data_IF_916013448979
#
_entry.id   IF_916013448979
#
_cell.length_a   1.000
_cell.length_b   1.000
_cell.length_c   1.000
_cell.angle_alpha   90.00
_cell.angle_beta   90.00
_cell.angle_gamma   90.00
#
_symmetry.space_group_name_H-M   'P 1'
#
loop_
_entity.id
_entity.type
_entity.pdbx_description
1 polymer ?
#
# COMPACT_ATOMS: atom_id res chain seq x y z
N UNK A 1 -11.20 -31.40 41.47
CA UNK A 1 -11.85 -29.69 40.61
C UNK A 1 -10.24 -28.89 40.13
N UNK A 2 -8.81 -29.93 40.84
CA UNK A 2 -7.77 -29.34 39.84
C UNK A 2 -7.56 -29.19 38.50
N UNK A 3 -7.54 -30.60 38.00
CA UNK A 3 -7.64 -31.43 36.65
C UNK A 3 -8.71 -30.54 35.86
N UNK A 4 -10.04 -30.17 36.66
CA UNK A 4 -11.46 -29.10 35.52
C UNK A 4 -10.65 -27.78 35.46
N UNK A 5 -10.12 -27.47 36.52
CA UNK A 5 -9.35 -25.67 36.13
C UNK A 5 -8.00 -25.97 35.13
N UNK A 6 -7.41 -26.73 35.52
CA UNK A 6 -6.56 -26.99 34.19
C UNK A 6 -7.03 -26.96 32.76
N UNK A 7 -7.80 -27.44 32.59
CA UNK A 7 -8.61 -27.80 31.46
C UNK A 7 -9.02 -26.33 31.10
N UNK A 8 -9.93 -25.58 32.09
CA UNK A 8 -10.32 -24.12 31.89
C UNK A 8 -9.20 -23.28 31.25
N UNK A 9 -8.01 -23.63 31.99
CA UNK A 9 -6.68 -22.51 31.78
C UNK A 9 -5.87 -23.22 30.21
N UNK A 10 -6.37 -24.08 29.80
CA UNK A 10 -5.84 -24.55 28.37
C UNK A 10 -6.44 -23.86 27.42
N UNK A 11 -7.96 -23.70 27.56
CA UNK A 11 -9.39 -23.26 27.07
C UNK A 11 -8.94 -21.54 26.30
N UNK A 12 -8.41 -21.02 27.42
CA UNK A 12 -8.49 -19.43 27.75
C UNK A 12 -7.07 -18.94 26.17
N UNK A 13 -6.07 -19.87 25.94
CA UNK A 13 -5.04 -19.93 24.85
C UNK A 13 -5.15 -20.02 23.83
N UNK A 14 -6.47 -21.11 23.46
CA UNK A 14 -6.62 -21.14 22.39
C UNK A 14 -7.35 -19.98 21.03
N UNK A 15 -7.48 -18.65 21.73
CA UNK A 15 -8.13 -17.72 20.94
C UNK A 15 -7.44 -16.57 20.59
N UNK A 16 -5.87 -16.87 20.51
CA UNK A 16 -5.05 -15.89 20.08
C UNK A 16 -5.46 -15.89 18.29
N UNK A 17 -6.47 -14.96 17.89
CA UNK A 17 -6.48 -14.32 16.55
C UNK A 17 -5.25 -13.50 16.38
N UNK A 18 -4.38 -14.24 15.22
CA UNK A 18 -3.46 -13.29 14.61
C UNK A 18 -4.15 -12.11 13.98
N UNK A 19 -4.21 -10.97 14.25
CA UNK A 19 -4.13 -9.58 13.84
C UNK A 19 -3.74 -9.60 12.64
N UNK A 20 -4.89 -8.95 11.80
CA UNK A 20 -4.21 -8.79 10.19
C UNK A 20 -2.61 -7.26 10.77
N UNK A 21 -1.56 -7.95 10.02
CA UNK A 21 -0.82 -6.92 10.06
C UNK A 21 -0.49 -6.04 8.82
N UNK A 22 -0.93 -4.84 8.59
CA UNK A 22 -0.60 -4.35 7.28
C UNK A 22 0.53 -3.02 7.80
N UNK A 23 1.03 -3.20 5.86
CA UNK A 23 2.09 -1.85 6.02
C UNK A 23 1.89 -1.56 5.22
N UNK A 24 1.74 0.31 5.73
CA UNK A 24 1.85 1.28 5.30
C UNK A 24 2.88 2.35 5.19
N UNK A 25 3.04 2.41 3.86
CA UNK A 25 4.19 3.56 3.17
C UNK A 25 3.88 4.83 2.65
N UNK A 26 4.29 5.45 3.76
CA UNK A 26 4.29 7.47 2.70
C UNK A 26 5.30 7.55 1.82
N UNK A 27 5.53 7.80 0.97
CA UNK A 27 6.75 8.28 0.38
C UNK A 27 6.57 9.70 -0.79
N UNK A 28 7.41 10.74 -0.69
CA UNK A 28 7.62 12.12 -1.75
C UNK A 28 7.81 11.64 -2.67
N UNK A 29 6.83 11.67 -4.27
CA UNK A 29 7.76 11.31 -5.29
C UNK A 29 8.69 12.47 -6.05
N UNK A 30 8.83 13.66 -5.29
CA UNK A 30 9.18 14.71 -6.20
C UNK A 30 9.33 14.79 -7.48
N UNK A 31 8.06 15.47 -7.32
CA UNK A 31 7.01 16.04 -8.67
C UNK A 31 7.21 14.52 -9.93
N UNK A 32 6.42 13.80 -9.65
CA UNK A 32 6.62 12.44 -10.25
C UNK A 32 4.85 12.56 -11.27
N UNK A 33 5.03 12.46 -12.65
CA UNK A 33 6.38 11.73 -13.31
C UNK A 33 7.53 12.79 -14.03
N UNK A 34 7.32 14.11 -13.79
CA UNK A 34 8.03 14.95 -14.53
C UNK A 34 8.95 14.32 -15.70
N UNK A 35 9.63 14.74 -16.20
CA UNK A 35 10.22 14.45 -17.32
C UNK A 35 11.77 12.97 -17.26
N UNK A 36 11.48 12.49 -16.00
CA UNK A 36 12.60 11.40 -15.47
C UNK A 36 11.73 10.55 -15.18
N UNK A 37 10.57 10.24 -15.31
CA UNK A 37 9.74 8.81 -14.57
C UNK A 37 10.75 7.77 -15.40
N UNK A 38 10.70 7.83 -16.48
CA UNK A 38 11.48 6.40 -17.05
C UNK A 38 12.76 6.25 -16.58
N UNK A 39 13.92 7.20 -15.96
CA UNK A 39 14.41 6.84 -15.28
C UNK A 39 15.08 6.30 -14.29
N UNK A 40 13.66 7.18 -13.44
CA UNK A 40 13.13 6.80 -11.95
C UNK A 40 12.49 5.50 -11.60
N UNK A 41 11.70 4.87 -12.47
CA UNK A 41 10.61 3.74 -12.29
C UNK A 41 11.90 2.89 -11.63
N UNK A 42 12.93 2.05 -12.29
CA UNK A 42 13.34 1.49 -11.80
C UNK A 42 13.97 1.74 -10.19
N UNK A 43 14.31 2.54 -9.38
CA UNK A 43 14.70 2.76 -8.52
C UNK A 43 13.67 2.99 -7.64
N UNK A 44 12.14 3.59 -8.00
CA UNK A 44 11.21 3.49 -7.43
C UNK A 44 10.53 1.85 -7.49
N UNK A 45 10.58 0.87 -7.94
CA UNK A 45 10.16 -0.37 -7.88
C UNK A 45 11.46 -1.26 -6.98
N UNK A 46 12.97 -0.81 -7.09
CA UNK A 46 13.56 -1.19 -5.87
C UNK A 46 13.23 -1.27 -4.75
N UNK A 47 12.87 -0.01 -4.27
CA UNK A 47 12.31 0.93 -2.84
C UNK A 47 10.92 0.12 -2.72
N UNK A 48 9.84 -0.06 -3.65
CA UNK A 48 8.89 -0.56 -3.44
C UNK A 48 8.75 -2.05 -3.35
N UNK A 49 9.53 -2.64 -3.65
CA UNK A 49 9.39 -4.17 -4.02
C UNK A 49 10.32 -4.54 -2.55
N UNK A 50 11.26 -3.70 -1.82
CA UNK A 50 11.36 -4.48 -0.66
C UNK A 50 10.50 -3.83 0.40
N UNK A 51 9.97 -2.82 0.55
CA UNK A 51 9.02 -1.85 1.51
C UNK A 51 7.93 -3.22 1.59
N UNK A 52 7.59 -3.86 0.34
CA UNK A 52 6.38 -4.21 -0.10
C UNK A 52 4.73 -3.65 0.19
N UNK A 53 4.43 -2.52 -0.04
CA UNK A 53 3.84 -2.44 1.58
C UNK A 53 2.56 -2.90 1.32
N UNK A 54 1.32 -2.68 2.17
CA UNK A 54 -0.18 -3.06 1.27
C UNK A 54 -0.75 -1.57 1.03
N UNK A 55 -0.25 -0.74 1.79
CA UNK A 55 -0.93 0.65 0.99
C UNK A 55 -0.02 1.37 1.01
N UNK A 56 0.05 2.14 -0.14
CA UNK A 56 1.41 3.09 -0.11
C UNK A 56 0.20 4.83 -0.77
N UNK A 57 0.66 5.46 0.11
CA UNK A 57 0.46 7.37 -0.26
C UNK A 57 1.81 7.98 -0.97
N UNK A 58 1.30 8.10 -1.60
CA UNK A 58 2.46 8.98 -2.61
C UNK A 58 1.92 10.49 -2.31
N UNK A 59 3.18 11.61 -2.15
CA UNK A 59 2.87 13.13 -2.53
C UNK A 59 3.41 13.39 -3.68
N UNK A 60 3.43 14.72 -4.32
CA UNK A 60 4.13 14.97 -5.36
C UNK A 60 3.51 14.67 -6.50
N UNK A 61 2.37 13.94 -6.73
CA UNK A 61 2.05 13.42 -7.95
C UNK A 61 1.45 14.75 -8.75
N UNK A 62 2.02 14.90 -10.57
CA UNK A 62 1.46 16.22 -10.78
C UNK A 62 0.17 15.94 -12.08
N UNK A 63 -0.43 14.42 -11.86
CA UNK A 63 -1.36 14.55 -12.91
C UNK A 63 -2.21 13.09 -12.66
N UNK A 64 -3.48 12.70 -12.72
CA UNK A 64 -3.81 10.72 -13.09
C UNK A 64 -3.20 10.56 -14.26
N UNK A 65 -2.61 10.84 -15.25
CA UNK A 65 -1.77 10.35 -15.95
C UNK A 65 -0.33 9.09 -15.11
N UNK A 66 0.10 10.43 -14.14
CA UNK A 66 1.20 10.06 -13.84
C UNK A 66 0.95 8.87 -12.85
N UNK A 67 -0.02 9.20 -11.82
CA UNK A 67 -0.64 8.28 -10.90
C UNK A 67 -0.59 6.77 -11.52
N UNK A 68 -1.07 6.93 -12.44
CA UNK A 68 -1.93 5.81 -13.59
C UNK A 68 -0.41 4.99 -13.87
N UNK A 69 0.47 5.64 -14.63
CA UNK A 69 1.69 5.47 -15.00
C UNK A 69 2.40 4.76 -13.97
N UNK A 70 2.84 5.23 -13.09
CA UNK A 70 3.16 4.75 -11.52
C UNK A 70 2.71 3.56 -11.15
N UNK A 71 1.44 3.19 -11.48
CA UNK A 71 0.57 2.13 -11.27
C UNK A 71 1.42 0.81 -12.10
N UNK A 72 1.03 1.43 -12.94
CA UNK A 72 1.24 0.66 -14.31
C UNK A 72 2.94 -0.07 -14.27
N UNK A 73 3.98 0.70 -14.12
CA UNK A 73 4.87 0.54 -14.46
C UNK A 73 6.29 0.05 -13.34
N UNK A 74 5.55 0.72 -12.10
CA UNK A 74 5.94 0.14 -10.53
C UNK A 74 5.60 -0.81 -10.14
N UNK A 75 4.12 -0.68 -9.59
CA UNK A 75 3.32 -1.10 -9.19
C UNK A 75 2.86 -2.90 -9.48
N UNK A 76 2.33 -3.08 -10.32
CA UNK A 76 1.50 -3.91 -11.05
C UNK A 76 2.71 -4.89 -11.16
N UNK A 77 3.64 -4.50 -11.79
CA UNK A 77 5.34 -5.53 -12.19
C UNK A 77 5.62 -6.39 -10.73
N UNK A 78 5.29 -5.36 -9.48
CA UNK A 78 5.54 -6.27 -8.14
C UNK A 78 4.76 -7.29 -7.52
N UNK A 79 3.76 -6.60 -7.74
CA UNK A 79 1.76 -7.37 -7.63
C UNK A 79 0.99 -7.34 -8.25
N UNK A 80 0.42 -7.50 -8.83
CA UNK A 80 -0.66 -7.35 -10.25
C UNK A 80 -1.77 -6.98 -8.62
N UNK A 81 -2.21 -7.29 -7.66
CA UNK A 81 -3.30 -6.93 -6.70
C UNK A 81 -3.49 -5.89 -6.62
N UNK A 82 -2.05 -4.25 -6.99
CA UNK A 82 -2.17 -3.04 -6.49
C UNK A 82 -2.99 -2.54 -7.67
N UNK A 83 -3.67 -1.34 -6.76
CA UNK A 83 -4.83 -0.68 -7.46
C UNK A 83 -4.75 0.91 -7.21
N UNK A 84 -5.20 1.71 -7.73
CA UNK A 84 -5.37 3.30 -7.68
C UNK A 84 -6.56 3.62 -6.71
N UNK A 85 -6.56 4.65 -5.90
CA UNK A 85 -7.66 5.15 -5.55
C UNK A 85 -8.09 6.34 -6.33
N UNK A 86 -9.28 7.20 -5.85
CA UNK A 86 -9.28 8.63 -6.96
C UNK A 86 -8.42 9.32 -6.86
N UNK A 87 -7.77 10.22 -7.94
CA UNK A 87 -7.44 10.97 -7.94
C UNK A 87 -8.11 12.34 -7.72
N UNK A 88 -7.12 12.73 -6.41
CA UNK A 88 -7.70 14.42 -6.33
C UNK A 88 -6.90 15.63 -6.98
N UNK A 89 -7.38 16.72 -7.64
CA UNK A 89 -6.82 17.29 -8.37
C UNK A 89 -6.52 18.75 -7.36
N UNK A 90 -5.70 18.79 -6.69
CA UNK A 90 -5.34 19.96 -5.63
C UNK A 90 -4.12 21.19 -6.07
N UNK A 91 -3.75 22.20 -5.83
CA UNK A 91 -3.16 22.90 -5.62
C UNK A 91 -1.37 22.44 -5.77
N UNK A 92 -0.78 23.19 -6.78
CA UNK A 92 0.82 22.69 -7.07
C UNK A 92 0.65 21.33 -7.44
N UNK A 93 0.78 20.40 -6.75
CA UNK A 93 0.97 18.82 -6.92
C UNK A 93 0.15 17.94 -5.82
N UNK A 94 0.16 16.57 -6.28
CA UNK A 94 -1.45 16.20 -5.47
C UNK A 94 -0.68 15.11 -5.12
N UNK A 95 -1.55 13.96 -4.41
CA UNK A 95 -1.46 12.82 -3.92
C UNK A 95 -1.71 11.89 -4.72
N UNK A 96 -1.58 10.77 -4.70
CA UNK A 96 -2.03 9.49 -5.06
C UNK A 96 -1.78 8.25 -3.77
N UNK A 97 -3.10 7.47 -3.61
CA UNK A 97 -2.88 6.37 -2.68
C UNK A 97 -2.98 5.14 -3.57
N UNK A 98 -2.17 4.03 -3.53
CA UNK A 98 -2.36 2.60 -4.01
C UNK A 98 -2.56 1.68 -2.94
N UNK A 99 -3.04 0.52 -2.94
CA UNK A 99 -3.24 -0.93 -2.01
C UNK A 99 -3.63 -1.79 -2.66
N UNK A 100 -3.41 -2.81 -1.98
CA UNK A 100 -3.51 -4.12 -2.30
C UNK A 100 -4.85 -4.63 -2.58
N UNK A 101 -6.30 -5.11 -3.69
CA UNK A 101 -7.11 -5.67 -3.60
C UNK A 101 -7.61 -6.96 -3.06
N UNK A 102 -6.42 -8.05 -2.85
CA UNK A 102 -6.96 -8.87 -1.89
C UNK A 102 -7.21 -8.36 -0.85
N UNK A 103 -6.21 -7.12 -0.20
CA UNK A 103 -6.86 -6.94 1.25
C UNK A 103 -7.67 -6.20 1.76
N UNK A 104 -7.60 -4.93 0.50
CA UNK A 104 -8.88 -3.99 0.92
C UNK A 104 -9.49 -3.46 -0.40
N UNK A 105 -10.41 -2.63 -0.12
CA UNK A 105 -11.54 -2.12 -1.24
C UNK A 105 -11.92 -0.65 -0.76
N UNK A 106 -11.62 0.28 -1.97
CA UNK A 106 -11.65 1.75 -1.50
C UNK A 106 -13.43 1.68 -1.65
N UNK A 107 -13.74 3.07 -0.60
CA UNK A 107 -15.19 2.81 -0.62
C UNK A 107 -15.26 4.64 -1.50
N UNK A 108 -14.54 5.77 -0.62
CA UNK A 108 -14.46 7.06 -1.39
C UNK A 108 -13.48 7.57 -0.81
N UNK A 109 -13.11 8.94 -1.13
CA UNK A 109 -12.43 10.20 -0.31
C UNK A 109 -13.59 10.85 0.60
#
# INVERSE_FOLDING_TARGET
MKKIFLIFLFFNFAVLFPQPTHKIMSYNALNYPGSTAGIRNPYFSTVVSNANPDILVMQEMTSEPGMLGFLNDVLIPIDSNYQAGLFLDGPDTDNAIFFKTNLFTFISN
#
